data_IF_766003976715
#
_entry.id   IF_766003976715
#
_cell.length_a   1.000
_cell.length_b   1.000
_cell.length_c   1.000
_cell.angle_alpha   90.00
_cell.angle_beta   90.00
_cell.angle_gamma   90.00
#
_symmetry.space_group_name_H-M   'P 1'
#
loop_
_entity.id
_entity.type
_entity.pdbx_description
1 polymer ?
#
# COMPACT_ATOMS: atom_id res chain seq x y z
N UNK A 1 39.60 -16.60 -25.95
CA UNK A 1 39.67 -18.27 -26.19
C UNK A 1 39.40 -19.28 -25.28
N UNK A 2 38.20 -20.12 -25.48
CA UNK A 2 37.69 -21.42 -24.81
C UNK A 2 37.70 -21.30 -22.67
N UNK A 3 36.18 -21.04 -23.29
CA UNK A 3 35.53 -22.46 -22.81
C UNK A 3 34.10 -21.68 -23.17
N UNK A 4 33.24 -22.92 -24.32
CA UNK A 4 32.11 -23.11 -24.02
C UNK A 4 31.97 -24.50 -24.44
N UNK A 5 31.07 -25.35 -23.39
CA UNK A 5 30.50 -26.73 -23.33
C UNK A 5 30.43 -26.93 -22.10
N UNK A 6 29.53 -27.04 -21.58
CA UNK A 6 28.81 -28.21 -20.30
C UNK A 6 27.43 -27.58 -20.09
N UNK A 7 26.81 -27.72 -20.80
CA UNK A 7 25.01 -28.14 -20.35
C UNK A 7 24.35 -29.05 -21.69
N UNK A 8 24.60 -30.18 -21.58
CA UNK A 8 23.29 -31.06 -22.14
C UNK A 8 23.72 -32.65 -21.62
N UNK A 9 23.23 -33.09 -20.46
CA UNK A 9 22.75 -34.58 -20.35
C UNK A 9 22.06 -34.65 -19.30
N UNK A 10 20.54 -34.56 -19.41
CA UNK A 10 19.68 -34.85 -17.91
C UNK A 10 18.15 -35.20 -18.56
N UNK A 11 18.07 -35.89 -19.77
CA UNK A 11 16.82 -35.75 -20.20
C UNK A 11 17.19 -37.25 -20.78
N UNK A 12 16.34 -37.86 -20.50
CA UNK A 12 15.80 -39.98 -21.34
C UNK A 12 16.64 -40.59 -19.58
N UNK A 13 15.54 -41.20 -18.94
CA UNK A 13 15.37 -42.64 -18.42
C UNK A 13 14.17 -42.66 -17.00
N UNK A 14 12.94 -42.71 -17.80
CA UNK A 14 11.71 -43.03 -17.20
C UNK A 14 11.05 -43.70 -18.95
N UNK A 15 10.91 -45.29 -18.86
CA UNK A 15 10.06 -45.64 -20.30
C UNK A 15 10.22 -47.18 -19.81
N UNK A 16 9.43 -48.07 -19.15
CA UNK A 16 9.90 -49.28 -19.66
C UNK A 16 9.96 -49.80 -18.49
N UNK A 17 8.93 -50.63 -17.71
CA UNK A 17 8.89 -52.12 -17.68
C UNK A 17 7.38 -52.37 -17.12
N UNK A 18 7.16 -52.87 -17.97
CA UNK A 18 5.93 -54.06 -17.88
C UNK A 18 6.13 -55.18 -18.90
N UNK A 19 6.20 -55.91 -18.38
CA UNK A 19 5.67 -57.70 -18.68
C UNK A 19 6.80 -58.78 -18.27
N UNK A 20 5.86 -59.29 -17.46
CA UNK A 20 6.05 -61.18 -17.63
C UNK A 20 6.09 -61.76 -16.47
N UNK A 21 4.81 -62.72 -16.22
CA UNK A 21 5.19 -64.04 -15.52
C UNK A 21 3.69 -64.61 -16.07
N UNK A 22 4.11 -65.64 -16.21
CA UNK A 22 2.64 -66.88 -16.14
C UNK A 22 3.30 -68.04 -15.43
N UNK A 23 1.58 -68.33 -15.17
CA UNK A 23 1.65 -69.81 -14.70
C UNK A 23 1.37 -70.06 -13.89
N UNK A 24 0.20 -70.45 -13.49
CA UNK A 24 -0.21 -72.45 -13.28
C UNK A 24 -2.02 -72.97 -12.97
N UNK A 25 -1.99 -74.03 -13.59
CA UNK A 25 -3.63 -74.37 -13.64
C UNK A 25 -4.00 -75.33 -12.29
N UNK A 26 -5.28 -74.91 -11.96
CA UNK A 26 -5.91 -76.23 -11.53
C UNK A 26 -7.50 -75.99 -11.66
N UNK A 27 -8.03 -77.11 -12.43
CA UNK A 27 -9.32 -77.29 -12.58
C UNK A 27 -10.14 -77.73 -11.50
N UNK A 28 -11.10 -77.36 -11.53
CA UNK A 28 -12.38 -78.30 -11.19
C UNK A 28 -14.02 -77.66 -10.81
N UNK A 29 -14.52 -78.24 -11.62
CA UNK A 29 -16.36 -78.51 -11.72
C UNK A 29 -17.24 -77.55 -11.24
N UNK A 30 -18.01 -77.36 -11.93
CA UNK A 30 -19.45 -76.80 -12.31
C UNK A 30 -20.66 -77.90 -11.38
N UNK A 31 -21.37 -77.31 -11.32
CA UNK A 31 -22.79 -77.25 -11.70
C UNK A 31 -23.71 -76.14 -11.97
N UNK A 32 -24.07 -76.41 -12.99
CA UNK A 32 -25.55 -76.54 -13.15
C UNK A 32 -26.92 -75.29 -12.55
N UNK A 33 -26.98 -74.37 -13.65
CA UNK A 33 -28.39 -73.92 -13.78
C UNK A 33 -29.11 -73.62 -13.03
N UNK A 34 -29.93 -72.56 -13.10
CA UNK A 34 -31.13 -71.51 -13.18
C UNK A 34 -31.24 -70.35 -13.77
N UNK A 35 -32.60 -70.55 -14.85
CA UNK A 35 -32.48 -69.50 -15.49
C UNK A 35 -33.87 -68.73 -14.85
N UNK A 36 -33.25 -67.46 -14.46
CA UNK A 36 -34.46 -66.29 -14.29
C UNK A 36 -33.93 -65.04 -15.20
N UNK A 37 -35.12 -65.10 -15.81
CA UNK A 37 -35.21 -63.58 -17.14
C UNK A 37 -35.63 -62.31 -16.37
N UNK A 38 -34.68 -61.44 -16.38
CA UNK A 38 -34.75 -59.93 -15.68
C UNK A 38 -34.48 -58.72 -17.03
N UNK A 39 -35.02 -58.04 -17.22
CA UNK A 39 -34.73 -57.22 -18.36
C UNK A 39 -33.68 -56.37 -17.59
N UNK A 40 -32.67 -56.12 -18.70
CA UNK A 40 -31.78 -55.10 -18.83
C UNK A 40 -32.47 -53.74 -18.94
N UNK A 41 -32.41 -52.62 -17.94
CA UNK A 41 -32.62 -51.55 -18.20
C UNK A 41 -31.54 -50.56 -18.32
N UNK A 42 -30.64 -50.85 -19.69
CA UNK A 42 -29.72 -50.14 -19.94
C UNK A 42 -30.11 -48.70 -19.35
N UNK A 43 -29.68 -47.94 -17.95
CA UNK A 43 -29.20 -46.83 -17.47
C UNK A 43 -27.84 -46.06 -18.33
N UNK A 44 -29.09 -45.17 -19.18
CA UNK A 44 -28.06 -44.35 -19.74
C UNK A 44 -26.87 -43.38 -19.19
N UNK A 45 -25.93 -43.78 -18.63
CA UNK A 45 -25.19 -42.95 -17.79
C UNK A 45 -24.79 -41.43 -18.41
N UNK A 46 -25.52 -40.50 -17.94
CA UNK A 46 -25.91 -39.44 -18.54
C UNK A 46 -23.77 -38.39 -18.16
N UNK A 47 -23.24 -38.60 -19.17
CA UNK A 47 -22.05 -38.02 -18.91
C UNK A 47 -22.44 -36.36 -18.75
N UNK A 48 -22.20 -36.07 -17.28
CA UNK A 48 -22.31 -34.60 -16.85
C UNK A 48 -21.48 -33.85 -17.97
N UNK A 49 -22.27 -33.16 -18.97
CA UNK A 49 -21.00 -32.09 -19.51
C UNK A 49 -19.92 -31.55 -18.45
N UNK A 50 -18.44 -31.59 -19.21
CA UNK A 50 -17.99 -30.31 -18.34
C UNK A 50 -18.18 -28.96 -18.51
N UNK A 51 -18.45 -28.51 -17.00
CA UNK A 51 -18.37 -27.18 -17.44
C UNK A 51 -17.75 -26.55 -18.17
N UNK A 52 -18.79 -25.60 -19.01
CA UNK A 52 -18.42 -24.62 -20.13
C UNK A 52 -17.84 -23.61 -19.27
N UNK A 53 -15.96 -23.81 -19.86
CA UNK A 53 -15.08 -22.32 -19.56
C UNK A 53 -15.67 -21.43 -20.11
N UNK A 54 -15.80 -20.32 -19.19
CA UNK A 54 -15.74 -18.90 -19.98
C UNK A 54 -14.40 -18.43 -20.07
N UNK A 55 -14.01 -17.27 -21.39
CA UNK A 55 -12.84 -16.52 -21.59
C UNK A 55 -13.91 -15.29 -20.88
N UNK A 56 -13.13 -14.66 -20.17
CA UNK A 56 -13.12 -13.23 -19.58
C UNK A 56 -11.86 -12.44 -19.77
N UNK A 57 -11.53 -11.66 -20.09
CA UNK A 57 -10.24 -10.27 -20.17
C UNK A 57 -10.92 -9.53 -18.83
N UNK A 58 -10.03 -9.21 -18.11
CA UNK A 58 -10.06 -7.90 -16.95
C UNK A 58 -8.70 -7.74 -17.15
N UNK A 59 -9.00 -5.84 -17.23
CA UNK A 59 -8.23 -5.02 -17.52
C UNK A 59 -8.39 -4.19 -16.00
N UNK A 60 -6.89 -4.42 -15.36
CA UNK A 60 -6.49 -3.37 -13.84
C UNK A 60 -5.85 -2.18 -14.05
N UNK A 61 -6.66 -1.15 -14.24
CA UNK A 61 -5.69 -0.04 -14.56
C UNK A 61 -5.04 0.10 -13.03
N UNK A 62 -3.49 0.53 -12.20
CA UNK A 62 -2.57 0.85 -11.30
C UNK A 62 -2.05 1.71 -11.65
N UNK A 63 -1.38 2.18 -10.09
CA UNK A 63 -0.04 2.99 -10.31
C UNK A 63 1.02 2.79 -8.95
N UNK A 64 0.91 1.25 -9.44
CA UNK A 64 2.06 0.28 -8.34
C UNK A 64 3.10 0.26 -9.00
N UNK A 65 4.42 1.27 -8.50
CA UNK A 65 5.42 1.73 -9.52
C UNK A 65 6.46 0.53 -8.56
N UNK A 66 5.61 0.07 -7.68
CA UNK A 66 7.09 -0.99 -6.78
C UNK A 66 7.00 -2.55 -7.50
N UNK A 67 8.32 -2.73 -7.94
CA UNK A 67 8.16 -4.38 -8.62
C UNK A 67 7.45 -4.94 -7.71
N UNK A 68 7.87 -5.24 -6.41
CA UNK A 68 6.97 -6.55 -5.28
C UNK A 68 5.50 -6.26 -5.40
N UNK A 69 5.20 -5.05 -5.92
CA UNK A 69 3.65 -5.12 -5.55
C UNK A 69 3.39 -5.36 -7.02
N UNK A 70 3.45 -5.10 -8.13
CA UNK A 70 2.65 -6.06 -9.47
C UNK A 70 3.23 -7.59 -9.26
N UNK A 71 4.69 -7.77 -8.45
CA UNK A 71 4.18 -8.88 -8.36
C UNK A 71 3.60 -9.74 -7.42
N UNK A 72 2.83 -8.98 -6.61
CA UNK A 72 1.96 -9.01 -5.51
C UNK A 72 0.68 -9.23 -6.23
N UNK A 73 0.39 -8.07 -7.16
CA UNK A 73 -0.74 -8.94 -7.98
C UNK A 73 -0.71 -9.85 -8.61
N UNK A 74 0.16 -10.12 -10.07
CA UNK A 74 0.31 -11.30 -9.85
C UNK A 74 0.20 -12.62 -9.68
N UNK A 75 0.43 -13.04 -7.98
CA UNK A 75 0.51 -13.90 -7.09
C UNK A 75 -1.43 -14.16 -6.94
N UNK A 76 -1.64 -12.82 -6.70
CA UNK A 76 -2.86 -12.93 -6.15
C UNK A 76 -4.32 -13.53 -7.52
N UNK A 77 -3.51 -12.67 -8.61
CA UNK A 77 -4.24 -13.10 -9.71
C UNK A 77 -4.52 -14.50 -10.36
N UNK A 78 -2.84 -15.30 -10.38
CA UNK A 78 -2.68 -16.73 -9.95
C UNK A 78 -3.72 -17.62 -9.07
N UNK A 79 -3.36 -17.48 -7.65
CA UNK A 79 -4.07 -18.26 -6.65
C UNK A 79 -5.56 -17.93 -7.45
N UNK A 80 -6.59 -16.86 -7.89
CA UNK A 80 -7.76 -16.64 -8.28
C UNK A 80 -8.39 -17.97 -8.81
N UNK A 81 -7.06 -17.85 -10.02
CA UNK A 81 -7.10 -17.97 -11.60
C UNK A 81 -7.63 -20.10 -11.19
N UNK A 82 -6.45 -20.57 -10.15
CA UNK A 82 -6.28 -22.05 -10.10
C UNK A 82 -7.81 -22.26 -9.21
N UNK A 83 -8.54 -21.61 -8.63
CA UNK A 83 -9.57 -21.66 -7.52
C UNK A 83 -10.68 -21.76 -8.45
N UNK A 84 -10.39 -20.51 -9.62
CA UNK A 84 -11.41 -20.43 -10.84
C UNK A 84 -11.54 -21.48 -12.09
N UNK A 85 -11.79 -22.54 -12.17
CA UNK A 85 -11.08 -23.15 -13.26
C UNK A 85 -12.01 -22.76 -14.10
N UNK A 86 -13.80 -22.89 -13.91
CA UNK A 86 -14.84 -22.36 -14.45
C UNK A 86 -14.19 -20.96 -15.38
N UNK A 87 -13.44 -20.23 -15.16
CA UNK A 87 -12.83 -19.10 -16.12
C UNK A 87 -11.72 -19.01 -16.22
N UNK A 88 -11.59 -18.60 -17.72
CA UNK A 88 -9.88 -18.85 -18.91
C UNK A 88 -9.94 -16.98 -18.56
N UNK A 89 -9.19 -16.90 -17.54
CA UNK A 89 -9.37 -15.09 -17.42
C UNK A 89 -7.97 -14.49 -18.23
N UNK A 90 -7.90 -13.35 -19.00
CA UNK A 90 -6.94 -12.89 -19.63
C UNK A 90 -6.84 -11.11 -18.81
N UNK A 91 -5.60 -11.62 -18.39
CA UNK A 91 -5.36 -10.15 -17.21
C UNK A 91 -4.68 -9.35 -17.89
N UNK A 92 -4.85 -8.06 -18.06
CA UNK A 92 -4.24 -6.64 -18.75
C UNK A 92 -4.19 -5.85 -17.48
N UNK A 93 -2.79 -5.92 -17.22
CA UNK A 93 -2.36 -5.01 -16.55
C UNK A 93 -1.66 -3.57 -16.42
N UNK A 94 -2.23 -2.56 -16.42
CA UNK A 94 -2.16 -1.03 -16.95
C UNK A 94 -1.16 -0.57 -16.56
N UNK A 95 -0.25 0.19 -15.85
CA UNK A 95 0.74 0.86 -15.43
C UNK A 95 0.88 1.95 -15.64
N UNK A 96 -0.05 3.01 -14.82
CA UNK A 96 0.78 4.45 -14.98
C UNK A 96 1.40 5.23 -14.24
N UNK A 97 2.24 6.34 -14.52
CA UNK A 97 2.35 6.94 -13.33
C UNK A 97 1.39 8.28 -12.41
N UNK A 98 1.45 7.69 -11.49
CA UNK A 98 -0.02 8.25 -10.62
C UNK A 98 0.05 10.00 -10.29
N UNK A 99 1.51 10.78 -10.47
CA UNK A 99 1.60 12.21 -10.56
C UNK A 99 1.07 12.29 -11.75
N UNK A 100 1.31 12.32 -12.90
CA UNK A 100 1.24 12.95 -14.05
C UNK A 100 0.54 12.23 -14.96
N UNK A 101 0.30 10.83 -15.41
CA UNK A 101 -0.62 10.24 -16.62
C UNK A 101 -1.42 9.29 -16.26
N UNK A 102 -1.86 8.62 -14.88
CA UNK A 102 -2.94 7.84 -14.28
C UNK A 102 -4.18 8.38 -14.34
N UNK A 103 -4.59 9.48 -14.13
CA UNK A 103 -6.08 9.91 -14.18
C UNK A 103 -6.35 10.38 -15.35
N UNK A 104 -5.46 11.11 -16.31
CA UNK A 104 -6.01 11.10 -17.58
C UNK A 104 -6.14 10.19 -18.66
N UNK A 105 -5.10 8.81 -18.34
CA UNK A 105 -5.32 8.20 -19.19
C UNK A 105 -6.66 6.95 -18.94
N UNK A 106 -6.76 7.05 -17.47
CA UNK A 106 -7.97 6.39 -16.85
C UNK A 106 -9.26 7.21 -17.68
N UNK A 107 -9.56 8.49 -16.93
CA UNK A 107 -10.69 9.05 -18.01
C UNK A 107 -10.68 8.89 -19.48
N UNK A 108 -9.62 8.97 -20.24
CA UNK A 108 -9.68 8.27 -21.83
C UNK A 108 -10.20 7.10 -22.07
N UNK A 109 -9.78 6.14 -20.97
CA UNK A 109 -10.27 4.71 -21.54
C UNK A 109 -11.84 4.43 -21.14
N UNK A 110 -12.43 5.05 -20.05
CA UNK A 110 -13.30 5.59 -19.44
C UNK A 110 -14.58 6.03 -20.72
N UNK A 111 -13.98 6.72 -21.30
CA UNK A 111 -14.76 7.90 -22.65
C UNK A 111 -14.80 6.99 -23.80
N UNK A 112 -13.47 6.80 -24.31
CA UNK A 112 -13.64 5.32 -25.19
C UNK A 112 -14.68 4.61 -25.94
N UNK A 113 -14.71 3.69 -24.39
CA UNK A 113 -15.58 2.37 -24.35
C UNK A 113 -14.73 1.20 -23.91
N UNK A 114 -13.24 1.86 -23.83
CA UNK A 114 -12.60 0.38 -23.59
C UNK A 114 -12.74 0.57 -21.76
N UNK A 115 -12.86 0.41 -21.40
CA UNK A 115 -13.35 0.79 -20.42
C UNK A 115 -12.77 -0.58 -18.75
N UNK A 116 -11.36 -0.64 -18.06
CA UNK A 116 -11.26 -1.02 -17.33
C UNK A 116 -12.22 -1.22 -16.10
N UNK A 117 -11.93 -3.17 -15.77
CA UNK A 117 -13.02 -3.81 -14.87
C UNK A 117 -12.86 -3.01 -13.50
N UNK A 118 -11.30 -2.65 -13.28
CA UNK A 118 -10.76 -2.49 -11.93
C UNK A 118 -9.69 -1.49 -11.54
N UNK A 119 -9.96 -0.53 -11.15
CA UNK A 119 -9.51 0.50 -11.18
C UNK A 119 -8.65 0.99 -10.08
N UNK A 120 -7.39 1.22 -9.99
CA UNK A 120 -7.20 1.78 -8.30
C UNK A 120 -7.24 3.12 -8.25
N UNK A 121 -7.33 3.38 -6.98
CA UNK A 121 -7.46 4.94 -6.27
C UNK A 121 -8.64 4.88 -5.02
N UNK A 122 -8.19 5.97 -4.69
CA UNK A 122 -8.86 5.93 -3.23
C UNK A 122 -10.72 6.77 -4.05
N UNK A 123 -11.88 6.40 -3.49
CA UNK A 123 -12.97 7.20 -4.34
C UNK A 123 -13.31 8.69 -3.61
N UNK A 124 -12.40 9.00 -2.43
CA UNK A 124 -12.94 10.87 -1.81
C UNK A 124 -11.41 11.60 -2.71
N UNK A 125 -10.62 10.75 -3.33
CA UNK A 125 -9.44 11.20 -4.40
C UNK A 125 -10.55 11.62 -5.89
N UNK A 126 -10.95 10.88 -6.26
CA UNK A 126 -11.58 10.67 -7.33
C UNK A 126 -13.22 10.49 -7.46
N UNK A 127 -13.61 11.94 -7.31
CA UNK A 127 -15.16 12.27 -6.81
C UNK A 127 -15.99 11.88 -8.21
N UNK A 128 -15.30 12.41 -9.14
CA UNK A 128 -15.85 12.41 -10.63
C UNK A 128 -16.48 11.32 -11.07
N UNK A 129 -15.41 10.21 -10.79
CA UNK A 129 -15.80 8.84 -11.36
C UNK A 129 -17.03 7.75 -10.15
N UNK A 130 -17.15 8.74 -9.13
CA UNK A 130 -18.59 8.12 -8.46
C UNK A 130 -19.55 8.71 -8.97
N UNK A 131 -19.54 10.37 -9.29
CA UNK A 131 -20.69 10.92 -9.51
C UNK A 131 -21.03 10.77 -11.14
N UNK A 132 -19.97 10.06 -11.73
CA UNK A 132 -20.71 9.70 -13.31
C UNK A 132 -20.76 8.11 -13.04
N UNK A 133 -21.34 7.70 -11.92
CA UNK A 133 -21.05 5.98 -11.90
C UNK A 133 -20.52 5.23 -12.88
N UNK A 134 -18.76 5.36 -12.66
CA UNK A 134 -17.84 4.27 -12.93
C UNK A 134 -17.39 3.65 -11.96
N UNK A 135 -17.76 3.63 -10.66
CA UNK A 135 -17.70 3.08 -9.07
C UNK A 135 -18.85 2.57 -9.27
N UNK A 136 -18.96 1.29 -8.59
CA UNK A 136 -19.41 0.49 -8.08
C UNK A 136 -19.98 1.07 -6.50
N UNK A 137 -20.84 0.75 -5.77
CA UNK A 137 -21.69 1.16 -4.41
C UNK A 137 -21.63 -0.54 -3.63
N UNK A 138 -20.52 -0.12 -3.06
CA UNK A 138 -20.12 -1.25 -2.36
C UNK A 138 -20.77 -1.50 -0.49
N UNK A 139 -21.66 -0.56 -0.77
CA UNK A 139 -21.92 0.08 0.80
C UNK A 139 -22.92 -1.43 1.62
N UNK A 140 -23.45 -2.07 0.68
CA UNK A 140 -24.46 -3.47 1.14
C UNK A 140 -23.29 -4.75 0.58
N UNK A 141 -22.11 -4.54 0.21
CA UNK A 141 -21.22 -5.59 -0.05
C UNK A 141 -21.01 -6.84 1.27
N UNK A 142 -21.45 -8.00 1.22
CA UNK A 142 -21.43 -8.69 2.36
C UNK A 142 -19.49 -9.20 2.68
N UNK A 143 -19.16 -9.04 1.74
CA UNK A 143 -17.29 -9.77 1.89
C UNK A 143 -17.15 -8.53 2.80
N UNK A 144 -17.07 -7.10 2.37
CA UNK A 144 -16.12 -5.78 3.04
C UNK A 144 -17.02 -6.04 4.53
N UNK A 145 -18.35 -6.16 4.51
CA UNK A 145 -19.14 -5.86 5.88
C UNK A 145 -18.79 -6.74 7.02
N UNK A 146 -18.32 -8.39 6.26
CA UNK A 146 -18.00 -9.17 7.05
C UNK A 146 -16.65 -9.21 7.60
N UNK A 147 -15.72 -8.46 7.06
CA UNK A 147 -13.99 -8.52 7.27
C UNK A 147 -13.72 -7.50 8.79
N UNK A 148 -15.04 -6.82 9.40
CA UNK A 148 -14.85 -6.44 10.36
C UNK A 148 -14.00 -4.95 10.69
N UNK A 149 -13.51 -4.41 9.87
CA UNK A 149 -12.76 -3.13 9.63
C UNK A 149 -13.26 -1.54 10.54
N UNK A 150 -11.95 -1.34 10.95
CA UNK A 150 -12.51 0.09 11.94
C UNK A 150 -12.91 0.87 10.44
N UNK A 151 -13.58 1.67 11.72
CA UNK A 151 -14.02 2.93 11.04
C UNK A 151 -13.47 4.01 9.75
N UNK A 152 -12.32 3.96 10.32
CA UNK A 152 -10.81 4.91 9.61
C UNK A 152 -10.59 4.19 8.27
N UNK A 153 -10.19 2.32 8.34
CA UNK A 153 -9.93 2.21 7.28
C UNK A 153 -11.53 1.86 6.44
N UNK A 154 -12.80 2.28 6.70
CA UNK A 154 -13.88 1.77 5.55
C UNK A 154 -13.63 3.58 5.31
N UNK A 155 -13.43 4.61 6.10
CA UNK A 155 -13.68 6.14 5.75
C UNK A 155 -13.08 6.42 4.47
N UNK A 156 -11.19 5.27 4.40
CA UNK A 156 -10.16 5.29 3.86
C UNK A 156 -11.32 5.33 2.17
N UNK A 157 -12.28 4.42 1.84
CA UNK A 157 -12.60 3.81 0.86
C UNK A 157 -13.99 4.04 0.14
N UNK A 158 -14.11 5.21 1.33
CA UNK A 158 -15.49 5.69 1.13
C UNK A 158 -15.75 7.09 0.39
N UNK A 159 -16.91 7.83 0.00
CA UNK A 159 -17.03 9.21 -0.57
C UNK A 159 -18.98 8.98 -0.31
N UNK A 160 -19.02 10.50 0.51
CA UNK A 160 -20.51 10.99 1.05
C UNK A 160 -21.14 9.91 1.63
N UNK A 161 -20.11 9.33 2.83
CA UNK A 161 -21.00 7.71 3.79
C UNK A 161 -21.58 7.03 2.80
N UNK A 162 -20.43 6.63 2.01
CA UNK A 162 -20.77 5.37 0.78
C UNK A 162 -19.66 4.69 0.83
N UNK A 163 -19.25 3.22 0.72
CA UNK A 163 -18.36 2.65 0.52
C UNK A 163 -18.18 2.01 -1.54
N UNK A 164 -17.07 2.96 -1.84
CA UNK A 164 -17.22 2.86 -3.76
C UNK A 164 -15.65 1.67 -3.28
N UNK A 165 -14.68 1.44 -2.43
CA UNK A 165 -13.68 0.52 -2.84
C UNK A 165 -13.63 -0.40 -1.89
N UNK A 166 -12.76 -1.52 -2.27
CA UNK A 166 -11.82 -2.82 -1.86
C UNK A 166 -10.84 -2.24 -0.86
N UNK A 167 -10.82 -2.48 0.05
CA UNK A 167 -9.35 -2.07 0.90
C UNK A 167 -8.39 -3.18 0.93
N UNK A 168 -7.37 -3.16 0.32
CA UNK A 168 -6.28 -4.40 0.18
C UNK A 168 -5.41 -4.50 1.56
N UNK A 169 -4.78 -3.35 1.78
CA UNK A 169 -3.70 -3.43 2.82
C UNK A 169 -3.60 -2.12 3.42
N UNK A 170 -2.43 -1.55 4.21
CA UNK A 170 -1.84 -0.43 4.95
C UNK A 170 -1.04 0.24 4.79
N UNK A 171 -0.64 1.41 4.39
CA UNK A 171 0.72 1.94 4.69
C UNK A 171 0.63 2.56 6.08
N UNK A 172 1.86 3.18 6.38
CA UNK A 172 2.07 3.96 7.61
C UNK A 172 3.61 4.47 7.62
N UNK A 173 3.95 5.52 8.32
CA UNK A 173 5.09 6.33 8.13
C UNK A 173 5.64 6.72 9.61
N UNK A 174 7.23 6.82 9.51
CA UNK A 174 8.22 7.02 10.54
C UNK A 174 9.58 6.85 10.59
N UNK A 175 9.92 6.77 11.18
CA UNK A 175 11.59 7.18 11.17
C UNK A 175 11.92 5.27 11.06
N UNK A 176 12.73 5.30 10.21
CA UNK A 176 13.21 3.87 10.13
C UNK A 176 15.29 4.91 10.64
N UNK A 177 15.61 3.65 11.16
CA UNK A 177 17.21 3.54 11.93
C UNK A 177 18.19 2.69 11.57
N UNK A 178 19.34 3.05 11.43
CA UNK A 178 20.64 2.20 11.25
C UNK A 178 20.64 1.50 12.59
N UNK A 179 20.23 0.36 12.50
CA UNK A 179 20.37 -0.33 14.06
C UNK A 179 22.43 -0.51 14.46
N UNK A 180 23.27 -0.35 13.58
CA UNK A 180 24.74 -0.68 13.60
C UNK A 180 24.97 0.61 14.50
N UNK A 181 24.65 1.76 13.62
CA UNK A 181 24.52 3.13 13.99
C UNK A 181 24.46 3.45 15.61
N UNK A 182 23.34 3.11 15.61
CA UNK A 182 22.50 3.25 17.03
C UNK A 182 23.25 2.68 18.19
N UNK A 183 23.69 0.72 17.61
CA UNK A 183 24.34 0.47 18.71
C UNK A 183 25.46 0.89 18.87
N UNK A 184 26.30 1.19 18.10
CA UNK A 184 28.01 2.04 18.14
C UNK A 184 27.81 3.26 18.95
N UNK A 185 26.93 3.84 18.54
CA UNK A 185 26.65 5.53 19.40
C UNK A 185 25.75 5.36 20.71
N UNK A 186 25.71 4.20 21.00
CA UNK A 186 24.94 3.77 22.42
C UNK A 186 23.50 4.52 22.51
N UNK A 187 22.74 4.66 21.42
CA UNK A 187 21.60 5.78 21.10
C UNK A 187 20.40 4.73 21.01
N UNK A 188 19.68 4.61 22.55
CA UNK A 188 18.21 3.71 22.49
C UNK A 188 16.80 4.61 21.70
N UNK A 189 15.95 3.75 20.61
CA UNK A 189 14.87 4.65 19.89
C UNK A 189 14.59 5.44 20.54
N UNK A 190 14.41 6.63 20.72
CA UNK A 190 13.67 7.56 20.75
C UNK A 190 12.05 7.83 21.43
N UNK A 191 11.26 7.81 22.83
CA UNK A 191 10.40 7.80 22.88
C UNK A 191 10.08 9.26 23.05
N UNK A 192 10.64 10.35 23.02
CA UNK A 192 10.26 11.71 23.39
C UNK A 192 10.86 12.68 22.18
N UNK A 193 10.55 13.49 21.66
CA UNK A 193 10.87 14.50 21.00
C UNK A 193 12.33 14.94 21.27
N UNK A 194 12.38 15.11 22.75
CA UNK A 194 13.73 15.85 23.29
C UNK A 194 15.08 14.29 23.16
N UNK A 195 14.56 13.19 23.43
CA UNK A 195 15.72 12.39 22.88
C UNK A 195 15.66 12.40 21.37
N UNK A 196 14.92 12.80 20.64
CA UNK A 196 15.08 12.04 19.01
C UNK A 196 16.03 13.42 18.84
N UNK A 197 16.00 15.02 19.23
CA UNK A 197 16.59 16.01 18.91
C UNK A 197 17.99 15.16 19.83
N UNK A 198 18.04 14.98 20.84
CA UNK A 198 19.72 14.73 21.28
C UNK A 198 20.37 13.60 20.55
N UNK A 199 19.82 12.69 19.93
CA UNK A 199 20.05 11.42 18.98
C UNK A 199 20.49 12.00 17.94
N UNK A 200 20.36 12.78 17.34
CA UNK A 200 20.99 13.96 16.27
C UNK A 200 21.51 14.31 16.41
N UNK A 201 22.15 15.13 17.21
CA UNK A 201 23.42 15.60 18.21
C UNK A 201 24.42 14.87 18.17
N UNK A 202 24.10 13.48 19.25
CA UNK A 202 25.03 12.46 18.73
C UNK A 202 25.61 12.28 17.90
N UNK A 203 24.88 11.80 16.87
CA UNK A 203 25.19 11.33 15.62
C UNK A 203 25.86 12.21 15.06
N UNK A 204 25.08 13.58 14.89
CA UNK A 204 26.35 14.41 14.39
C UNK A 204 27.81 14.82 14.99
N UNK A 205 27.47 14.74 16.65
CA UNK A 205 29.11 14.62 17.04
C UNK A 205 29.85 13.39 16.18
N UNK A 206 29.48 12.47 16.20
CA UNK A 206 30.40 11.52 15.48
C UNK A 206 30.57 11.53 13.92
N UNK A 207 30.00 12.33 13.35
CA UNK A 207 30.47 13.09 11.91
C UNK A 207 29.65 12.01 11.03
N UNK A 208 28.08 11.81 11.43
CA UNK A 208 26.99 11.30 10.45
C UNK A 208 26.20 12.11 10.38
N UNK A 209 25.79 12.12 9.11
CA UNK A 209 24.39 12.99 8.97
C UNK A 209 23.27 12.21 9.96
N UNK A 210 22.41 12.78 10.72
CA UNK A 210 21.30 12.48 11.19
C UNK A 210 20.07 11.85 10.07
N UNK A 211 20.03 12.57 9.07
CA UNK A 211 19.10 12.04 8.22
C UNK A 211 19.14 12.29 6.81
N UNK A 212 18.36 10.69 6.18
CA UNK A 212 18.49 10.98 4.58
C UNK A 212 16.89 11.58 4.47
N UNK A 213 16.73 12.82 3.21
CA UNK A 213 15.41 13.00 3.61
C UNK A 213 15.34 13.36 1.93
N UNK A 214 13.87 13.32 1.11
CA UNK A 214 13.55 12.68 -0.07
C UNK A 214 12.53 13.76 -0.33
N UNK A 215 13.43 15.15 -0.06
CA UNK A 215 12.31 16.38 -0.05
C UNK A 215 12.24 16.56 -1.61
N UNK A 216 12.98 16.06 -2.98
CA UNK A 216 12.95 16.18 -4.34
C UNK A 216 11.34 15.82 -4.96
N UNK A 217 10.63 15.00 -3.89
CA UNK A 217 9.71 14.36 -3.98
C UNK A 217 8.66 15.24 -2.68
N UNK A 218 7.41 16.10 -3.40
CA UNK A 218 7.21 16.91 -2.46
C UNK A 218 6.26 16.24 -1.58
N UNK A 219 5.82 14.78 -1.46
CA UNK A 219 4.82 14.64 -0.64
C UNK A 219 5.93 13.86 1.00
N UNK A 220 6.78 13.80 0.92
CA UNK A 220 7.85 13.49 2.09
C UNK A 220 7.95 14.74 3.21
N UNK A 221 8.30 16.06 2.48
CA UNK A 221 7.41 17.08 3.30
C UNK A 221 5.90 17.40 4.11
N UNK A 222 5.02 16.57 3.38
CA UNK A 222 3.55 16.26 4.03
C UNK A 222 3.55 15.21 5.00
N UNK A 223 4.38 14.46 4.62
CA UNK A 223 4.09 12.52 5.51
C UNK A 223 4.34 13.46 7.10
N UNK A 224 6.25 13.81 6.52
CA UNK A 224 6.63 14.31 7.87
C UNK A 224 5.70 15.30 8.91
N UNK A 225 5.14 16.26 8.31
CA UNK A 225 4.13 17.09 8.97
C UNK A 225 2.98 16.39 9.65
N UNK A 226 2.42 15.35 9.07
CA UNK A 226 1.22 14.52 9.18
C UNK A 226 0.93 13.94 10.70
N UNK A 227 2.04 13.46 10.71
CA UNK A 227 2.33 12.90 12.51
C UNK A 227 2.09 13.20 13.31
N UNK A 228 2.32 14.74 13.37
CA UNK A 228 2.48 15.66 14.26
C UNK A 228 0.87 16.58 14.22
N UNK A 229 0.53 16.93 12.85
CA UNK A 229 -1.32 17.60 13.10
C UNK A 229 -2.11 16.11 12.93
N UNK A 230 -2.10 14.96 12.45
CA UNK A 230 -3.47 13.91 12.64
C UNK A 230 -3.26 13.49 14.09
N UNK A 231 -2.47 13.33 14.67
CA UNK A 231 -1.78 13.04 15.57
C UNK A 231 -2.38 13.85 16.95
N UNK A 232 -2.36 15.50 16.63
CA UNK A 232 -2.69 16.45 17.38
C UNK A 232 -4.41 16.64 17.29
N UNK A 233 -4.84 17.02 15.90
CA UNK A 233 -5.90 17.08 15.79
C UNK A 233 -7.27 16.18 16.08
N UNK A 234 -6.78 15.00 15.42
CA UNK A 234 -8.16 13.45 16.34
C UNK A 234 -7.70 13.69 17.72
N UNK A 235 -6.68 13.87 18.20
CA UNK A 235 -6.88 14.31 19.80
C UNK A 235 -8.10 15.28 20.55
N UNK A 236 -7.76 16.38 19.59
CA UNK A 236 -8.68 17.70 19.72
C UNK A 236 -9.97 17.40 19.37
N UNK A 237 -10.32 16.11 18.98
CA UNK A 237 -11.97 16.11 18.28
C UNK A 237 -12.04 16.89 16.68
N UNK A 238 -10.74 17.28 15.87
CA UNK A 238 -10.78 18.31 14.73
C UNK A 238 -10.95 17.00 13.40
N UNK A 239 -12.01 16.15 13.45
CA UNK A 239 -12.18 15.54 12.12
C UNK A 239 -12.62 16.20 11.02
N UNK A 240 -13.45 17.31 11.80
CA UNK A 240 -13.50 18.44 9.96
C UNK A 240 -12.61 18.89 9.80
N UNK A 241 -11.46 19.39 10.22
CA UNK A 241 -10.14 19.98 9.71
C UNK A 241 -10.20 20.49 8.75
N UNK A 242 -9.94 19.14 7.33
CA UNK A 242 -9.83 19.65 6.07
C UNK A 242 -10.99 20.12 5.63
N UNK A 243 -11.72 19.73 6.07
CA UNK A 243 -13.34 20.09 5.45
C UNK A 243 -13.67 21.78 5.63
N UNK A 244 -13.55 21.75 7.00
CA UNK A 244 -13.46 23.46 7.44
C UNK A 244 -12.59 24.35 6.91
N UNK A 245 -10.96 23.71 6.64
CA UNK A 245 -10.08 24.59 5.73
C UNK A 245 -10.50 24.70 4.44
N UNK A 246 -11.18 23.71 3.40
CA UNK A 246 -11.36 23.92 2.04
C UNK A 246 -12.68 24.56 2.00
N UNK A 247 -13.71 24.83 3.27
CA UNK A 247 -14.67 25.75 3.12
C UNK A 247 -14.57 27.21 3.46
N UNK A 248 -12.81 27.55 4.22
CA UNK A 248 -13.27 28.80 4.82
C UNK A 248 -13.70 28.61 5.89
N UNK A 249 -14.90 28.07 6.78
CA UNK A 249 -14.91 28.19 8.08
C UNK A 249 -14.17 27.87 8.89
N UNK A 250 -12.82 27.60 9.30
CA UNK A 250 -11.87 28.06 9.61
C UNK A 250 -10.86 28.28 9.12
N UNK A 251 -9.02 28.96 9.76
CA UNK A 251 -8.44 29.30 9.28
C UNK A 251 -6.86 28.39 10.02
N UNK A 252 -5.97 27.76 9.06
CA UNK A 252 -4.72 27.40 9.75
C UNK A 252 -4.27 27.88 10.84
N UNK A 253 -4.66 29.08 11.26
CA UNK A 253 -4.41 30.24 12.65
C UNK A 253 -5.00 29.30 13.53
N UNK A 254 -6.15 28.55 13.35
CA UNK A 254 -7.71 28.73 14.45
C UNK A 254 -6.92 27.42 15.17
N UNK A 255 -6.01 26.89 14.44
CA UNK A 255 -5.35 25.07 15.01
C UNK A 255 -4.10 25.27 15.11
N UNK A 256 -3.71 25.84 16.85
CA UNK A 256 -2.57 25.87 17.20
C UNK A 256 -1.11 25.05 16.79
N UNK A 257 -2.03 23.17 16.79
CA UNK A 257 -1.13 22.45 16.39
C UNK A 257 0.12 22.57 14.97
N UNK A 258 -0.76 23.28 13.95
CA UNK A 258 -0.16 23.57 12.75
C UNK A 258 1.01 24.58 13.31
N UNK A 259 0.87 25.71 13.40
CA UNK A 259 2.22 26.21 14.07
C UNK A 259 3.23 25.68 15.01
N UNK A 260 2.63 25.09 15.97
CA UNK A 260 3.60 24.11 17.00
C UNK A 260 4.10 23.29 15.96
N UNK A 261 3.37 22.11 15.16
CA UNK A 261 4.02 21.38 14.66
C UNK A 261 5.19 21.89 13.53
N UNK A 262 5.23 23.02 13.04
CA UNK A 262 5.91 23.69 11.95
C UNK A 262 7.13 24.35 12.53
N UNK A 263 7.34 24.49 13.93
CA UNK A 263 8.54 25.06 15.02
C UNK A 263 9.09 24.08 15.54
N UNK A 264 8.27 22.66 15.84
CA UNK A 264 8.71 21.29 16.01
C UNK A 264 9.93 21.22 14.82
N UNK A 265 9.51 20.68 13.77
CA UNK A 265 9.59 20.16 12.43
C UNK A 265 10.82 21.30 12.15
N UNK A 266 11.18 22.74 12.59
CA UNK A 266 12.08 23.36 12.07
C UNK A 266 13.48 22.79 12.97
N UNK A 267 13.21 23.05 13.93
CA UNK A 267 14.14 21.89 15.22
C UNK A 267 15.02 21.24 14.17
N UNK A 268 14.25 19.90 13.66
CA UNK A 268 14.85 19.09 12.75
C UNK A 268 15.59 19.22 11.41
N UNK A 269 14.77 20.18 10.65
CA UNK A 269 15.40 21.01 9.79
C UNK A 269 17.14 21.16 9.73
N UNK A 270 17.20 21.50 10.38
CA UNK A 270 19.00 22.09 10.65
C UNK A 270 19.91 20.67 10.40
N UNK A 271 19.42 19.97 10.66
CA UNK A 271 20.34 18.35 10.60
C UNK A 271 20.37 18.41 8.74
N UNK A 272 19.29 18.77 8.22
CA UNK A 272 19.04 18.69 6.94
C UNK A 272 20.42 18.70 5.89
N UNK A 273 20.42 17.51 5.43
CA UNK A 273 21.70 17.30 4.32
C UNK A 273 21.72 18.78 2.95
N UNK A 274 22.83 18.85 2.17
CA UNK A 274 22.63 19.67 1.35
C UNK A 274 22.13 19.49 0.00
N UNK A 275 21.87 17.85 -0.42
CA UNK A 275 21.50 17.29 -1.32
C UNK A 275 19.79 16.94 -1.08
N UNK A 276 19.44 17.10 0.26
CA UNK A 276 18.08 16.73 0.79
C UNK A 276 16.70 17.16 -0.36
N UNK A 277 17.17 18.90 -0.67
CA UNK A 277 15.65 19.25 -1.60
C UNK A 277 16.03 18.64 -3.31
N UNK A 278 16.80 17.65 -3.32
CA UNK A 278 17.17 17.18 -5.10
C UNK A 278 16.93 15.63 -4.91
N UNK A 279 16.94 15.02 -4.04
CA UNK A 279 16.69 13.65 -3.71
C UNK A 279 15.22 13.19 -4.20
N UNK A 280 15.36 12.14 -4.87
CA UNK A 280 14.01 11.58 -4.32
C UNK A 280 14.40 10.50 -3.83
N UNK A 281 12.93 9.72 -3.45
CA UNK A 281 12.84 8.45 -2.72
C UNK A 281 13.86 7.40 -2.82
N UNK A 282 14.58 6.95 -3.73
CA UNK A 282 15.28 6.55 -4.43
C UNK A 282 16.88 6.51 -3.66
N UNK A 283 16.86 8.00 -4.21
CA UNK A 283 18.24 8.66 -3.54
C UNK A 283 18.82 8.40 -2.03
N UNK A 284 17.37 8.67 -1.35
CA UNK A 284 17.45 8.89 -0.49
C UNK A 284 17.56 7.65 0.45
N UNK A 285 17.21 6.93 -0.34
CA UNK A 285 17.43 5.12 1.07
C UNK A 285 19.08 4.48 0.34
N UNK A 286 19.63 5.48 -1.01
CA UNK A 286 20.98 5.26 -1.02
C UNK A 286 21.77 5.41 -0.03
N UNK A 287 21.41 7.03 0.06
CA UNK A 287 22.04 7.79 1.03
C UNK A 287 21.70 6.67 2.60
N UNK A 288 20.71 6.09 3.01
CA UNK A 288 20.06 5.79 4.14
C UNK A 288 20.92 4.59 4.50
N UNK A 289 21.23 3.69 3.43
CA UNK A 289 21.14 2.19 3.30
C UNK A 289 23.09 2.37 2.73
N UNK A 290 23.54 3.05 2.43
CA UNK A 290 25.21 3.11 2.28
C UNK A 290 25.36 3.27 4.16
N UNK A 291 24.93 3.68 5.14
CA UNK A 291 25.40 4.35 6.23
C UNK A 291 25.55 5.60 6.17
N UNK A 292 25.56 6.58 5.22
CA UNK A 292 25.73 7.89 5.38
C UNK A 292 25.22 8.67 6.08
N UNK A 293 23.65 8.45 6.50
CA UNK A 293 22.71 8.98 7.37
C UNK A 293 22.25 8.09 8.36
N UNK A 294 21.75 8.27 9.61
CA UNK A 294 21.63 6.84 10.71
C UNK A 294 19.99 7.18 10.57
N UNK A 295 19.25 7.80 10.29
CA UNK A 295 17.80 7.53 9.97
C UNK A 295 17.30 8.42 8.64
N UNK A 296 15.80 7.64 8.25
CA UNK A 296 15.19 8.12 7.53
C UNK A 296 13.83 8.54 8.00
N UNK A 297 13.17 9.20 7.79
CA UNK A 297 11.81 9.66 7.40
C UNK A 297 10.54 8.60 6.43
N UNK A 298 10.40 7.37 6.85
CA UNK A 298 10.04 6.57 5.26
C UNK A 298 8.77 6.16 6.07
N UNK A 299 8.01 5.15 4.57
CA UNK A 299 6.74 4.65 4.46
C UNK A 299 6.65 3.85 4.20
N UNK A 300 5.89 2.19 4.73
CA UNK A 300 5.45 0.97 4.53
C UNK A 300 5.76 0.35 2.87
N UNK A 301 5.16 1.47 2.20
CA UNK A 301 4.84 1.16 0.62
C UNK A 301 6.26 1.01 0.06
N UNK A 302 7.62 1.83 0.67
CA UNK A 302 8.86 1.22 0.17
C UNK A 302 9.63 0.38 0.50
N UNK A 303 9.33 -0.45 1.42
CA UNK A 303 9.74 -1.61 2.10
C UNK A 303 10.27 -2.55 0.90
N UNK A 304 9.90 -2.87 0.02
CA UNK A 304 10.21 -3.82 -0.92
C UNK A 304 11.24 -3.22 -1.80
N UNK A 305 11.55 -1.99 -1.72
CA UNK A 305 12.57 -1.10 -2.25
C UNK A 305 14.04 -1.52 -1.66
N UNK A 306 13.38 -0.77 -0.06
CA UNK A 306 14.64 -0.94 0.78
C UNK A 306 15.33 -2.60 0.92
N UNK A 307 14.69 -3.55 1.03
CA UNK A 307 14.90 -4.77 1.31
C UNK A 307 15.29 -5.12 0.04
N UNK A 308 15.22 -4.80 -1.12
CA UNK A 308 15.82 -4.95 -2.39
C UNK A 308 17.44 -4.45 -2.27
N UNK A 309 17.55 -3.17 -1.85
CA UNK A 309 18.50 -2.29 -1.97
C UNK A 309 19.92 -2.79 -0.81
N UNK A 310 19.16 -3.78 0.39
CA UNK A 310 20.13 -4.43 1.54
C UNK A 310 20.43 -5.82 1.14
N UNK A 311 19.85 -6.43 0.25
CA UNK A 311 19.91 -8.00 0.18
C UNK A 311 21.25 -8.35 -0.35
N UNK A 312 21.67 -9.12 0.56
CA UNK A 312 22.98 -10.07 0.89
C UNK A 312 24.20 -8.91 1.41
N UNK A 313 23.68 -7.69 1.82
CA UNK A 313 24.13 -7.25 2.89
C UNK A 313 24.15 -7.02 4.24
N UNK A 314 24.60 -7.31 5.07
CA UNK A 314 24.84 -6.90 6.46
C UNK A 314 24.32 -5.49 7.78
N UNK A 315 23.18 -4.85 6.52
CA UNK A 315 22.55 -3.80 7.01
C UNK A 315 21.40 -4.07 7.03
N UNK A 316 21.23 -3.72 8.70
CA UNK A 316 20.16 -4.13 9.51
C UNK A 316 19.67 -2.71 10.00
N UNK A 317 18.22 -2.42 9.74
CA UNK A 317 17.00 -1.28 9.89
C UNK A 317 16.07 -1.74 11.51
N UNK A 318 15.83 -0.54 11.90
CA UNK A 318 14.85 -0.91 12.55
C UNK A 318 13.62 0.06 12.34
N UNK A 319 12.57 0.32 13.32
CA UNK A 319 11.83 1.43 13.02
C UNK A 319 10.84 1.98 14.66
N UNK A 320 10.71 3.40 14.65
CA UNK A 320 9.90 3.94 15.75
C UNK A 320 9.23 4.53 15.35
N UNK A 321 8.00 4.86 16.01
CA UNK A 321 6.77 5.54 15.44
C UNK A 321 7.77 7.44 15.97
N UNK A 322 7.65 8.05 15.06
CA UNK A 322 8.18 9.78 15.09
C UNK A 322 7.59 10.19 16.57
N UNK A 323 8.41 10.49 17.49
CA UNK A 323 7.79 11.49 18.90
C UNK A 323 7.66 12.90 18.37
N UNK A 324 6.85 13.29 18.98
CA UNK A 324 6.21 14.54 18.16
C UNK A 324 6.33 15.76 19.74
N UNK A 325 6.25 15.29 20.64
CA UNK A 325 6.35 15.61 22.51
C UNK A 325 7.10 15.01 23.76
N UNK A 326 7.08 15.57 24.53
CA UNK A 326 8.08 14.76 25.59
C UNK A 326 7.23 14.21 26.62
N UNK A 327 5.49 14.55 26.38
CA UNK A 327 4.63 13.02 26.96
C UNK A 327 4.11 12.01 26.24
N UNK A 328 4.93 11.72 25.58
CA UNK A 328 3.96 10.54 24.37
C UNK A 328 3.14 10.18 23.65
N UNK A 329 2.63 11.52 23.25
CA UNK A 329 1.67 11.42 22.41
C UNK A 329 1.45 11.09 20.61
N UNK A 330 2.65 10.75 20.63
CA UNK A 330 2.89 10.38 19.34
C UNK A 330 1.82 8.63 18.78
N UNK A 331 1.37 8.74 17.57
CA UNK A 331 0.69 7.49 16.91
C UNK A 331 0.83 7.29 15.59
N UNK A 332 0.83 6.12 15.34
CA UNK A 332 1.38 5.55 14.22
C UNK A 332 0.27 5.81 13.42
N UNK A 333 0.51 6.91 12.23
CA UNK A 333 -0.52 6.88 10.86
C UNK A 333 -0.26 5.90 10.44
N UNK A 334 -2.18 5.93 9.89
CA UNK A 334 -2.41 4.50 9.82
C UNK A 334 -3.40 4.94 7.99
N UNK A 335 -3.11 4.39 6.58
CA UNK A 335 -3.99 4.82 5.46
C UNK A 335 -3.98 3.71 4.93
N UNK A 336 -5.32 3.32 4.25
CA UNK A 336 -5.15 2.49 3.12
C UNK A 336 -4.61 3.07 2.07
N UNK A 337 -3.80 1.59 1.68
CA UNK A 337 -2.55 2.10 0.33
C UNK A 337 -2.75 1.82 -0.83
N UNK A 338 -3.33 0.11 -0.82
CA UNK A 338 -3.91 -0.56 -1.98
C UNK A 338 -5.66 -0.13 -1.85
N UNK A 339 -6.05 0.50 -2.53
CA UNK A 339 -7.55 0.55 -2.58
C UNK A 339 -7.73 0.30 -4.18
N UNK A 340 -9.11 -0.45 -4.52
CA UNK A 340 -9.04 -0.77 -5.81
C UNK A 340 -10.95 -0.43 -5.86
N UNK A 341 -11.41 0.18 -6.83
CA UNK A 341 -12.93 0.58 -7.50
C UNK A 341 -13.08 -0.26 -8.54
N UNK A 342 -13.89 -0.83 -8.28
CA UNK A 342 -14.85 -1.73 -9.63
C UNK A 342 -15.94 -0.72 -10.32
N UNK A 343 -15.74 -1.19 -11.62
CA UNK A 343 -16.56 -0.22 -12.89
C UNK A 343 -17.97 -1.26 -12.64
N UNK A 344 -18.74 -0.82 -12.79
CA UNK A 344 -20.27 -1.71 -12.87
C UNK A 344 -20.54 -1.93 -13.96
N UNK A 345 -20.02 -1.23 -15.38
CA UNK A 345 -20.37 -0.91 -16.80
C UNK A 345 -19.74 -1.46 -17.46
N UNK A 346 -18.10 -2.10 -16.81
CA UNK A 346 -17.75 -2.96 -17.48
C UNK A 346 -18.10 -4.16 -17.83
N UNK A 347 -17.31 -4.93 -18.89
CA UNK A 347 -18.38 -6.79 -19.26
C UNK A 347 -18.05 -7.66 -18.51
N UNK A 348 -15.97 -7.75 -17.93
CA UNK A 348 -16.16 -8.24 -16.76
C UNK A 348 -16.71 -8.36 -15.07
N UNK A 349 -17.43 -7.10 -15.15
CA UNK A 349 -17.91 -6.32 -13.19
C UNK A 349 -18.25 -7.81 -12.57
N UNK A 350 -18.78 -8.80 -12.64
CA UNK A 350 -19.16 -9.83 -11.56
C UNK A 350 -17.74 -10.70 -11.41
N UNK A 351 -17.19 -11.01 -12.44
CA UNK A 351 -15.63 -11.49 -12.07
C UNK A 351 -14.68 -10.66 -11.51
N UNK A 352 -14.57 -9.63 -11.82
CA UNK A 352 -14.07 -8.45 -11.22
C UNK A 352 -14.34 -8.06 -9.96
N UNK A 353 -16.00 -8.60 -9.37
CA UNK A 353 -16.11 -7.95 -7.73
C UNK A 353 -15.57 -9.57 -7.59
N UNK A 354 -16.32 -10.59 -7.92
CA UNK A 354 -15.60 -12.34 -7.30
C UNK A 354 -13.94 -12.17 -6.77
N UNK A 355 -13.16 -11.41 -8.05
CA UNK A 355 -11.63 -11.28 -7.54
C UNK A 355 -11.35 -10.63 -6.38
N UNK A 356 -12.28 -9.63 -6.25
CA UNK A 356 -11.74 -8.30 -5.30
C UNK A 356 -12.08 -8.75 -4.32
N UNK A 357 -13.30 -9.44 -4.15
CA UNK A 357 -13.57 -10.36 -2.66
C UNK A 357 -12.84 -11.56 -2.24
N UNK A 358 -12.21 -12.20 -3.29
CA UNK A 358 -11.38 -12.90 -2.94
C UNK A 358 -9.98 -12.80 -2.81
N UNK A 359 -9.25 -11.29 -2.99
CA UNK A 359 -8.46 -10.86 -2.75
C UNK A 359 -8.55 -10.37 -1.10
N UNK A 360 -9.35 -9.24 -0.47
CA UNK A 360 -9.48 -9.17 0.45
C UNK A 360 -9.72 -10.48 1.43
N UNK A 361 -10.20 -11.55 1.14
CA UNK A 361 -10.47 -12.64 2.10
C UNK A 361 -9.26 -13.50 2.04
N UNK A 362 -9.55 -14.66 1.24
CA UNK A 362 -8.40 -15.69 0.82
C UNK A 362 -7.20 -15.50 0.01
N UNK A 363 -7.12 -14.39 -0.69
CA UNK A 363 -6.06 -14.35 -1.91
C UNK A 363 -4.96 -13.10 -1.13
N UNK A 364 -5.68 -12.73 0.21
CA UNK A 364 -4.36 -11.54 0.88
C UNK A 364 -3.22 -12.07 1.11
N UNK A 365 -3.49 -13.14 1.63
CA UNK A 365 -1.71 -14.30 1.73
C UNK A 365 -0.90 -14.56 0.76
N UNK A 366 -1.43 -14.47 -0.39
CA UNK A 366 -0.46 -14.63 -1.80
C UNK A 366 0.03 -13.15 -2.08
N UNK A 367 -0.81 -12.13 -1.79
CA UNK A 367 -0.59 -10.56 -1.86
C UNK A 367 0.57 -10.23 -0.78
N UNK A 368 0.55 -10.72 0.61
CA UNK A 368 1.18 -10.01 1.52
C UNK A 368 2.41 -10.77 1.49
N UNK A 369 2.38 -12.06 1.15
CA UNK A 369 3.75 -13.22 1.05
C UNK A 369 4.52 -12.33 -0.26
N UNK A 370 4.39 -11.43 -1.34
CA UNK A 370 5.49 -11.09 -2.37
C UNK A 370 5.73 -9.68 -2.17
N UNK A 371 4.35 -8.73 -1.97
CA UNK A 371 4.13 -7.19 -2.31
C UNK A 371 5.38 -6.89 -0.86
N UNK A 372 4.99 -7.80 0.70
CA UNK A 372 5.90 -7.10 1.88
C UNK A 372 4.74 -6.18 2.36
N UNK A 373 3.56 -6.10 2.31
CA UNK A 373 2.67 -5.08 2.67
C UNK A 373 1.72 -6.29 3.76
N UNK A 374 1.56 -5.40 5.12
CA UNK A 374 0.79 -6.16 5.85
C UNK A 374 -0.72 -5.65 5.64
N UNK A 375 -1.59 -6.72 5.83
CA UNK A 375 -2.94 -6.71 5.49
C UNK A 375 -3.68 -5.85 6.52
N UNK A 376 -5.42 -5.22 5.72
CA UNK A 376 -5.53 -4.51 6.80
C UNK A 376 -6.01 -5.31 8.69
N UNK A 377 -6.11 -5.82 8.01
CA UNK A 377 -6.69 -6.65 9.51
C UNK A 377 -5.10 -7.54 10.26
N UNK A 378 -4.24 -6.56 9.89
CA UNK A 378 -2.92 -7.16 10.85
C UNK A 378 -2.45 -8.73 10.32
N UNK A 379 -3.07 -8.94 9.35
CA UNK A 379 -2.42 -10.54 9.16
C UNK A 379 -1.22 -10.45 8.49
N UNK A 380 0.26 -10.99 8.42
CA UNK A 380 1.34 -10.81 7.38
C UNK A 380 1.56 -12.48 7.30
N UNK A 381 2.60 -12.47 5.98
CA UNK A 381 3.04 -13.54 5.96
C UNK A 381 3.93 -14.11 6.67
N UNK A 382 4.14 -15.47 6.90
CA UNK A 382 5.20 -15.78 7.77
C UNK A 382 7.00 -15.56 7.14
N UNK A 383 7.04 -15.45 6.06
CA UNK A 383 7.90 -14.62 5.57
C UNK A 383 8.32 -13.09 5.55
N UNK A 384 7.35 -12.53 6.03
CA UNK A 384 7.72 -11.45 5.96
C UNK A 384 8.59 -10.51 7.13
N UNK A 385 9.39 -9.77 6.02
CA UNK A 385 10.26 -9.12 7.14
C UNK A 385 10.00 -9.00 8.66
N UNK A 386 10.63 -8.80 9.36
CA UNK A 386 10.25 -8.40 10.65
C UNK A 386 9.64 -7.02 11.32
N UNK A 387 10.27 -6.20 10.52
CA UNK A 387 9.69 -4.83 10.01
C UNK A 387 8.27 -4.78 10.06
N UNK A 388 7.77 -5.52 8.99
CA UNK A 388 6.20 -5.77 8.56
C UNK A 388 5.60 -6.31 9.46
N UNK A 389 5.90 -7.13 10.16
CA UNK A 389 5.58 -7.77 11.52
C UNK A 389 4.87 -6.87 12.23
N UNK A 390 6.23 -5.70 12.66
CA UNK A 390 6.11 -4.89 14.20
C UNK A 390 5.10 -3.86 13.35
N UNK A 391 4.97 -3.41 12.34
CA UNK A 391 4.37 -2.33 11.92
C UNK A 391 2.92 -3.15 12.02
N UNK A 392 2.49 -4.11 11.73
CA UNK A 392 1.11 -4.65 11.92
C UNK A 392 0.78 -5.25 13.42
N UNK A 393 1.96 -5.25 14.41
CA UNK A 393 1.39 -4.83 15.78
C UNK A 393 1.07 -3.83 16.48
N UNK A 394 2.10 -2.56 15.77
CA UNK A 394 1.65 -1.36 16.59
C UNK A 394 0.31 -0.98 15.78
N UNK A 395 0.37 -1.25 14.54
CA UNK A 395 -1.31 -0.88 14.26
C UNK A 395 -2.39 -1.67 15.19
N UNK A 396 -2.46 -2.78 15.39
CA UNK A 396 -2.87 -3.75 16.22
C UNK A 396 -3.32 -3.77 17.57
N UNK A 397 -2.41 -2.51 18.26
CA UNK A 397 -2.47 -1.93 19.71
C UNK A 397 -3.16 -1.11 19.49
N UNK A 398 -3.69 -0.42 18.47
CA UNK A 398 -4.39 1.03 18.73
C UNK A 398 -3.97 1.99 18.77
N UNK A 399 -2.53 1.62 18.92
CA UNK A 399 -2.08 2.95 19.17
C UNK A 399 -1.72 3.77 17.95
N UNK A 400 -2.68 4.40 17.05
CA UNK A 400 -2.62 5.01 15.78
C UNK A 400 -3.31 6.20 15.38
N UNK A 401 -3.14 6.86 14.54
CA UNK A 401 -4.22 8.41 13.79
C UNK A 401 -4.50 7.76 12.50
N UNK A 402 -5.73 7.41 12.40
CA UNK A 402 -6.37 7.03 11.50
C UNK A 402 -6.62 8.02 10.12
N UNK A 403 -6.32 8.02 8.79
CA UNK A 403 -6.53 9.24 8.08
C UNK A 403 -8.39 9.10 7.45
N UNK A 404 -8.63 8.21 7.56
CA UNK A 404 -10.12 7.83 7.18
C UNK A 404 -11.06 8.06 8.33
N UNK A 405 -10.96 8.88 9.51
CA UNK A 405 -11.82 9.54 10.58
C UNK A 405 -11.62 10.95 10.25
N UNK A 406 -10.77 11.45 9.57
CA UNK A 406 -11.61 12.73 9.26
C UNK A 406 -12.41 12.66 8.19
N UNK A 407 -13.44 13.38 8.26
CA UNK A 407 -14.71 13.69 7.20
C UNK A 407 -14.45 13.72 6.13
N UNK A 408 -13.81 14.55 5.24
CA UNK A 408 -12.67 14.80 4.17
C UNK A 408 -11.52 14.84 3.71
N UNK A 409 -11.05 14.10 3.12
CA UNK A 409 -9.66 14.47 2.69
C UNK A 409 -9.20 15.98 2.12
N UNK A 410 -8.08 16.82 2.07
CA UNK A 410 -8.01 17.82 0.75
C UNK A 410 -8.21 17.11 -0.49
N UNK A 411 -8.69 18.02 -1.29
CA UNK A 411 -8.62 17.33 -2.83
C UNK A 411 -7.51 17.94 -3.66
N UNK A 412 -7.16 18.25 -4.77
CA UNK A 412 -6.11 17.74 -5.17
C UNK A 412 -5.33 19.29 -5.48
N UNK A 413 -6.10 20.02 -5.32
CA UNK A 413 -5.57 21.71 -5.02
C UNK A 413 -4.92 21.94 -3.85
N UNK A 414 -5.58 21.59 -2.70
CA UNK A 414 -5.41 21.62 -1.80
C UNK A 414 -4.26 20.95 -1.29
N UNK A 415 -4.54 19.27 -1.49
CA UNK A 415 -2.82 19.23 -1.42
C UNK A 415 -1.79 19.53 -2.11
N UNK A 416 -1.66 20.08 -3.26
CA UNK A 416 -1.08 20.61 -4.20
C UNK A 416 -0.32 21.51 -3.21
N UNK A 417 -0.66 22.55 -2.92
CA UNK A 417 -0.79 23.53 -1.92
C UNK A 417 -0.03 23.44 -0.65
N UNK A 418 -0.92 22.73 -0.08
CA UNK A 418 -0.30 22.39 1.39
C UNK A 418 1.51 21.66 1.31
N UNK A 419 1.67 20.59 0.43
CA UNK A 419 2.70 20.05 -0.54
C UNK A 419 3.76 21.14 -0.95
N UNK A 420 3.43 22.25 -1.75
CA UNK A 420 4.08 23.33 -2.01
C UNK A 420 4.60 24.19 -0.74
N UNK A 421 3.99 24.47 -0.21
CA UNK A 421 4.13 25.64 0.80
C UNK A 421 5.34 24.60 2.18
N UNK A 422 5.19 23.57 2.47
CA UNK A 422 5.57 22.93 2.78
C UNK A 422 6.98 22.21 2.96
N UNK A 423 7.55 22.09 1.03
CA UNK A 423 8.74 21.74 0.86
C UNK A 423 9.46 23.05 0.49
N UNK A 424 8.57 24.79 0.49
CA UNK A 424 9.25 25.44 0.32
C UNK A 424 9.59 26.24 1.73
N UNK A 425 9.02 25.92 3.16
CA UNK A 425 9.79 25.68 4.32
C UNK A 425 10.61 25.06 4.52
N UNK A 426 10.83 23.66 4.29
CA UNK A 426 12.12 22.90 4.11
C UNK A 426 13.04 23.61 3.23
N UNK A 427 12.72 24.54 2.38
CA UNK A 427 13.66 24.33 1.40
C UNK A 427 14.56 26.06 2.14
N UNK A 428 13.62 26.77 3.17
CA UNK A 428 14.33 28.11 3.77
C UNK A 428 15.29 27.15 4.61
N UNK A 429 15.30 26.50 5.15
CA UNK A 429 16.65 26.09 6.50
C UNK A 429 17.49 24.96 5.11
N UNK A 430 17.36 24.53 3.75
CA UNK A 430 18.49 24.21 3.50
C UNK A 430 19.92 25.55 2.44
N UNK A 431 18.57 26.46 2.66
CA UNK A 431 19.19 27.96 1.77
C UNK A 431 19.59 28.75 3.06
N UNK A 432 19.47 28.41 4.33
CA UNK A 432 19.58 29.51 5.33
C UNK A 432 18.96 30.74 6.04
N UNK A 433 18.03 31.11 4.73
CA UNK A 433 16.59 31.91 4.81
C UNK A 433 15.75 31.68 6.71
N UNK A 434 15.39 30.55 6.74
CA UNK A 434 14.91 29.53 7.75
C UNK A 434 13.66 30.56 8.34
N UNK A 435 12.43 30.42 7.13
CA UNK A 435 11.19 30.74 7.40
C UNK A 435 10.83 30.47 8.58
N UNK A 436 9.81 31.89 9.20
CA UNK A 436 9.29 31.13 10.89
C UNK A 436 7.78 30.41 10.57
N UNK A 437 7.34 29.39 10.93
CA UNK A 437 6.27 28.81 11.32
C UNK A 437 5.24 30.04 11.00
N UNK A 438 5.02 31.09 11.65
CA UNK A 438 3.89 32.13 11.70
C UNK A 438 3.41 32.35 9.89
N UNK A 439 5.14 32.63 9.38
CA UNK A 439 4.97 33.44 7.87
C UNK A 439 4.64 32.20 6.91
N UNK A 440 4.86 30.90 6.92
CA UNK A 440 4.58 29.71 6.36
C UNK A 440 3.33 30.03 6.02
N UNK A 441 2.51 29.47 7.83
CA UNK A 441 1.21 29.70 8.10
C UNK A 441 0.42 30.86 7.13
N UNK A 442 0.73 31.75 7.47
CA UNK A 442 0.39 33.06 6.53
C UNK A 442 0.38 33.06 5.41
N UNK A 443 1.36 32.44 4.15
CA UNK A 443 1.66 32.57 3.03
C UNK A 443 0.70 31.20 2.59
N UNK A 444 0.42 30.45 3.09
CA UNK A 444 -0.15 29.18 3.42
C UNK A 444 -1.61 29.29 2.80
N UNK A 445 -2.21 29.93 4.00
CA UNK A 445 -3.40 30.19 4.19
C UNK A 445 -3.88 31.78 3.11
N UNK A 446 -3.06 32.41 2.74
CA UNK A 446 -3.38 33.51 1.77
C UNK A 446 -3.87 32.60 0.50
N UNK A 447 -3.07 31.46 0.44
CA UNK A 447 -3.24 30.52 -0.92
C UNK A 447 -4.79 29.73 -0.64
N UNK A 448 -4.72 28.96 0.20
CA UNK A 448 -6.13 28.79 0.97
C UNK A 448 -7.21 29.73 0.31
N UNK A 449 -7.20 31.05 0.70
CA UNK A 449 -8.32 32.11 0.57
C UNK A 449 -8.48 32.20 -1.21
N UNK A 450 -7.47 32.03 -1.60
CA UNK A 450 -7.54 32.53 -3.04
C UNK A 450 -8.15 31.22 -3.60
N UNK A 451 -7.75 30.01 -3.24
CA UNK A 451 -8.30 28.78 -3.66
C UNK A 451 -10.22 28.84 -3.28
N UNK A 452 -10.24 29.06 -2.27
CA UNK A 452 -11.80 29.60 -2.14
C UNK A 452 -12.56 30.53 -2.89
N UNK A 453 -12.07 31.48 -2.67
CA UNK A 453 -12.96 32.44 -3.61
C UNK A 453 -12.81 32.06 -5.26
N UNK A 454 -11.64 31.57 -6.28
CA UNK A 454 -11.61 31.00 -7.52
C UNK A 454 -12.84 30.15 -7.66
N UNK A 455 -13.57 29.35 -6.71
CA UNK A 455 -14.63 28.00 -6.42
C UNK A 455 -15.64 27.81 -5.99
N UNK A 456 -15.81 28.83 -5.18
CA UNK A 456 -17.36 29.64 -4.82
C UNK A 456 -17.88 30.33 -5.66
#
# INVERSE_FOLDING_TARGET
>A
MKVKKLVALFLVFVLAISMVACGAKTEEKAPEETKAAAAATEAKKEEAAAPEVKDIKITVFHYMAQTTKQAGLDAVEAAFAAEHPEYNITWDNVMYNQGTDYFPQLQTALASGDQPEIMMGNPGLYPDLVEQGYVADLTDNAVINGLGLPKGDLGDVSADGKIYGFPIDFKTWGVFYNKAIFADLGIAEPTTYSELLAACETITAAGIDPWAHAFGDAVFGDIEMRNYIWTKALAAGDNDLFANLMSGEKKLTDYPYFEEGLTEWAKRLQWMRTDAMVNSQNAALEVFTSGQAAMMYFGSWGIGDLEAMIAGSDFEYGFFVEPIDDEGSAKLNVQVDQCFMVNPNAEGYDVAIQFMEYWVTQGGGSWSAVSLMPLLNGSVADNAPEIVKTLASIKGSGNIAHYGDFTAPFNSQFTTDWRTYLTAFAESYSNGSNQSAADCLAAMQAKFDQNIAENG
#
